data_IF_316202660211
#
_entry.id   IF_316202660211
#
_cell.length_a   1.000
_cell.length_b   1.000
_cell.length_c   1.000
_cell.angle_alpha   90.00
_cell.angle_beta   90.00
_cell.angle_gamma   90.00
#
_symmetry.space_group_name_H-M   'P 1'
#
loop_
_entity.id
_entity.type
_entity.pdbx_description
1 polymer ?
#
# COMPACT_ATOMS: atom_id res chain seq x y z
N UNK A 1 -10.94 1.93 6.59
CA UNK A 1 -10.64 1.78 4.95
C UNK A 1 -9.38 1.85 4.92
N UNK A 2 -8.66 1.24 3.68
CA UNK A 2 -7.09 1.17 3.65
C UNK A 2 -6.98 2.87 2.74
N UNK A 3 -5.74 3.51 2.93
CA UNK A 3 -5.60 4.66 2.44
C UNK A 3 -5.04 4.13 1.16
N UNK A 4 -5.21 5.40 0.42
CA UNK A 4 -4.83 5.24 -1.01
C UNK A 4 -3.38 5.69 -0.71
N UNK A 5 -2.09 4.68 -1.18
CA UNK A 5 -0.88 5.28 -1.11
C UNK A 5 -0.82 5.80 -2.67
N UNK A 6 0.00 6.88 -2.95
CA UNK A 6 0.60 7.34 -4.47
C UNK A 6 1.65 8.22 -4.30
N UNK A 7 2.29 8.14 -5.04
CA UNK A 7 3.69 8.77 -5.35
C UNK A 7 3.51 10.69 -4.90
N UNK A 8 2.12 10.77 -5.11
CA UNK A 8 2.55 12.36 -4.49
C UNK A 8 2.39 12.45 -2.70
N UNK A 9 2.24 11.20 -2.29
CA UNK A 9 1.66 11.36 -0.56
C UNK A 9 2.74 10.68 -0.17
N UNK A 10 3.34 9.83 -0.65
CA UNK A 10 4.12 8.73 -0.14
C UNK A 10 5.36 9.33 1.05
N UNK A 11 6.24 10.47 0.72
CA UNK A 11 6.73 11.06 1.69
C UNK A 11 6.54 11.35 3.03
N UNK A 12 5.06 11.89 2.65
CA UNK A 12 4.41 12.59 3.78
C UNK A 12 4.22 11.63 4.75
N UNK A 13 3.71 10.56 4.52
CA UNK A 13 3.45 9.32 5.04
C UNK A 13 4.59 8.80 5.83
N UNK A 14 5.39 8.92 5.30
CA UNK A 14 7.17 8.18 5.69
C UNK A 14 7.32 9.06 6.97
N UNK A 15 6.79 10.21 6.72
CA UNK A 15 7.35 12.01 7.75
C UNK A 15 6.90 12.07 8.98
N UNK A 16 5.32 10.72 8.78
CA UNK A 16 4.69 10.70 10.47
C UNK A 16 5.53 10.11 11.42
N UNK A 17 6.31 9.83 10.94
CA UNK A 17 7.30 8.72 12.34
C UNK A 17 6.66 7.60 12.32
N UNK A 18 5.24 6.60 11.62
CA UNK A 18 4.85 5.60 11.70
C UNK A 18 5.15 4.76 10.63
N UNK A 19 5.59 3.10 11.00
CA UNK A 19 5.67 2.40 9.91
C UNK A 19 4.42 2.50 8.90
N UNK A 20 5.15 2.05 7.80
CA UNK A 20 4.14 2.35 6.54
C UNK A 20 3.85 1.25 6.39
N UNK A 21 2.70 -0.01 5.53
CA UNK A 21 2.86 -0.88 5.02
C UNK A 21 2.02 -0.55 3.42
N UNK A 22 2.76 -0.94 2.67
CA UNK A 22 1.95 -0.56 1.52
C UNK A 22 1.47 -1.84 0.40
N UNK A 23 0.49 -1.66 0.28
CA UNK A 23 -0.22 -3.51 -0.63
C UNK A 23 0.17 -3.07 -2.07
N UNK A 24 0.81 -3.26 -2.96
CA UNK A 24 0.88 -3.13 -3.91
C UNK A 24 0.03 -3.98 -5.01
N UNK A 25 -1.27 -3.15 -5.50
CA UNK A 25 -1.81 -3.97 -6.17
C UNK A 25 -2.48 -3.14 -7.94
N UNK A 26 -3.27 -4.23 -8.59
CA UNK A 26 -3.80 -3.85 -9.79
C UNK A 26 -4.79 -4.40 -10.00
N UNK A 27 -5.87 -3.39 -10.99
CA UNK A 27 -7.14 -4.23 -10.98
C UNK A 27 -7.08 -5.08 -12.16
N UNK A 28 -5.71 -5.50 -12.65
CA UNK A 28 -5.84 -7.04 -13.27
C UNK A 28 -5.46 -8.26 -12.50
N UNK A 29 -5.02 -7.90 -11.43
CA UNK A 29 -4.57 -9.21 -10.75
C UNK A 29 -5.45 -9.21 -9.56
N UNK A 30 -6.02 -10.93 -9.84
CA UNK A 30 -6.94 -11.96 -9.47
C UNK A 30 -6.54 -11.64 -8.03
N UNK A 31 -5.22 -12.45 -7.96
CA UNK A 31 -4.92 -12.77 -5.97
C UNK A 31 -5.08 -11.33 -4.90
N UNK A 32 -4.84 -10.12 -5.52
CA UNK A 32 -4.65 -8.68 -4.92
C UNK A 32 -6.48 -8.64 -4.36
N UNK A 33 -7.42 -8.81 -5.54
CA UNK A 33 -8.32 -8.54 -5.02
C UNK A 33 -9.38 -9.15 -4.05
N UNK A 34 -8.53 -10.33 -3.75
CA UNK A 34 -9.07 -11.35 -2.83
C UNK A 34 -8.60 -10.87 -1.32
N UNK A 35 -7.09 -10.48 -1.59
CA UNK A 35 -6.94 -10.07 -0.35
C UNK A 35 -7.23 -9.07 0.28
N UNK A 36 -7.85 -7.99 -0.40
CA UNK A 36 -8.20 -6.59 -0.34
C UNK A 36 -9.03 -6.28 1.31
N UNK A 37 -10.11 -6.95 1.13
CA UNK A 37 -10.87 -7.10 2.28
C UNK A 37 -10.01 -7.18 3.85
N UNK A 38 -8.87 -8.25 3.47
CA UNK A 38 -7.78 -8.33 4.46
C UNK A 38 -7.20 -7.48 4.71
N UNK A 39 -6.36 -6.85 3.88
CA UNK A 39 -5.98 -5.17 3.54
C UNK A 39 -6.84 -4.39 4.52
N UNK A 40 -8.04 -4.15 4.62
CA UNK A 40 -9.06 -3.19 5.10
C UNK A 40 -9.29 -3.29 6.23
N UNK A 41 -9.73 -4.77 6.96
CA UNK A 41 -9.68 -4.88 8.00
C UNK A 41 -8.06 -4.73 9.18
N UNK A 42 -7.15 -5.00 8.42
CA UNK A 42 -5.77 -4.99 9.12
C UNK A 42 -5.72 -3.13 9.24
N UNK A 43 -5.77 -2.32 8.24
CA UNK A 43 -6.09 -1.44 8.22
C UNK A 43 -6.91 -0.30 9.20
N UNK A 44 -8.03 -0.77 9.32
CA UNK A 44 -9.08 -0.47 10.20
C UNK A 44 -8.20 -0.68 11.99
N UNK A 45 -8.06 -2.24 12.04
CA UNK A 45 -7.71 -2.57 12.98
C UNK A 45 -5.87 -2.17 14.12
N UNK A 46 -4.93 -1.52 12.85
CA UNK A 46 -3.75 -0.88 13.27
C UNK A 46 -3.51 0.07 12.93
N UNK A 47 -4.65 1.30 12.44
CA UNK A 47 -5.05 2.44 12.33
C UNK A 47 -3.81 3.45 13.33
N UNK A 48 -3.98 3.27 14.64
CA UNK A 48 -3.47 3.88 15.50
C UNK A 48 -1.50 3.66 15.70
N UNK A 49 -1.55 2.39 14.98
CA UNK A 49 0.32 2.04 15.44
C UNK A 49 0.74 2.01 13.76
N UNK A 50 0.56 1.91 13.09
CA UNK A 50 0.94 1.59 11.79
C UNK A 50 0.15 2.36 10.57
N UNK A 51 0.27 2.77 9.45
CA UNK A 51 -0.25 3.11 8.14
C UNK A 51 -0.11 1.90 7.76
N UNK A 52 -1.60 1.58 6.88
CA UNK A 52 -1.29 0.44 5.97
C UNK A 52 -2.19 1.13 5.57
N UNK A 53 -1.73 0.94 3.69
CA UNK A 53 -2.33 1.41 2.79
C UNK A 53 -2.45 0.61 1.50
N UNK A 54 -3.22 1.06 -0.16
CA UNK A 54 -3.02 0.28 -0.98
C UNK A 54 -2.52 1.62 -2.05
N UNK A 55 -1.54 0.64 -2.69
CA UNK A 55 -0.96 1.70 -3.81
C UNK A 55 -1.09 0.75 -5.56
N UNK A 56 -1.76 1.55 -6.45
CA UNK A 56 -2.20 1.05 -7.64
C UNK A 56 -0.88 1.18 -8.45
N UNK A 57 -0.39 0.00 -8.80
CA UNK A 57 1.16 -0.31 -9.58
C UNK A 57 0.56 0.36 -10.86
N UNK A 58 -0.09 0.85 -11.62
CA UNK A 58 -0.61 1.57 -12.77
C UNK A 58 -0.57 3.10 -12.88
N UNK A 59 -1.08 3.20 -11.77
CA UNK A 59 -0.87 4.65 -11.76
C UNK A 59 0.33 5.61 -10.94
N UNK A 60 0.97 4.63 -10.51
CA UNK A 60 2.13 5.59 -9.38
C UNK A 60 3.56 4.62 -9.59
N UNK A 61 3.94 4.94 -10.82
CA UNK A 61 5.19 4.59 -11.63
C UNK A 61 6.32 4.82 -10.48
N UNK A 62 6.69 5.72 -9.72
CA UNK A 62 8.10 5.81 -9.12
C UNK A 62 8.03 5.39 -8.18
N UNK A 63 6.93 5.33 -7.13
CA UNK A 63 6.88 3.71 -6.46
C UNK A 63 7.49 2.52 -6.57
N UNK A 64 6.47 2.60 -7.29
CA UNK A 64 6.48 0.79 -8.53
C UNK A 64 8.20 0.21 -8.71
N UNK A 65 8.78 1.53 -9.06
CA UNK A 65 10.02 1.46 -9.72
C UNK A 65 11.17 1.53 -8.38
N UNK A 66 10.56 2.36 -7.18
CA UNK A 66 11.20 2.35 -5.86
C UNK A 66 11.61 1.50 -5.56
N UNK A 67 10.37 0.08 -5.29
CA UNK A 67 10.65 -0.89 -4.30
C UNK A 67 10.80 -1.89 -5.33
N UNK A 68 11.53 -1.68 -6.45
CA UNK A 68 11.59 -2.78 -7.31
C UNK A 68 10.24 -4.13 -7.37
N UNK A 69 8.93 -3.69 -7.31
CA UNK A 69 8.08 -4.19 -7.34
C UNK A 69 7.54 -4.92 -8.66
N UNK A 70 7.63 -6.34 -8.95
CA UNK A 70 7.87 -7.26 -9.66
C UNK A 70 6.33 -8.46 -9.66
N UNK A 71 6.16 -8.98 -8.18
CA UNK A 71 5.22 -9.55 -7.75
C UNK A 71 4.54 -8.68 -7.01
N UNK A 72 2.92 -8.80 -7.29
CA UNK A 72 1.94 -7.83 -6.40
C UNK A 72 2.07 -8.19 -5.10
N UNK A 73 2.34 -7.51 -4.37
CA UNK A 73 2.06 -7.92 -2.48
C UNK A 73 2.24 -6.90 -1.48
N UNK A 74 2.20 -7.70 -0.02
CA UNK A 74 3.05 -6.53 0.89
C UNK A 74 3.63 -6.28 0.79
N UNK A 75 4.76 -4.74 1.54
CA UNK A 75 5.51 -4.42 1.38
C UNK A 75 5.81 -3.50 2.72
N UNK A 76 6.26 -4.16 3.46
CA UNK A 76 7.00 -3.49 4.46
C UNK A 76 7.66 -2.29 4.51
N UNK A 77 7.29 -1.13 5.04
CA UNK A 77 8.73 -0.04 4.95
C UNK A 77 8.77 0.58 6.17
#
# INVERSE_FOLDING_TARGET
MALEIKDSNFEELLASGKPVVVDFWATWCGPCKKIAPDVEALAEEYKDQVIIGKCDVDDNDELTGKFGVRNLSLIHI
#
